data_IF_405014410878
#
_entry.id   IF_405014410878
#
_cell.length_a   1.000
_cell.length_b   1.000
_cell.length_c   1.000
_cell.angle_alpha   90.00
_cell.angle_beta   90.00
_cell.angle_gamma   90.00
#
_symmetry.space_group_name_H-M   'P 1'
#
loop_
_entity.id
_entity.type
_entity.pdbx_description
1 polymer ?
#
# COMPACT_ATOMS: atom_id res chain seq x y z
N UNK A 1 -8.93 3.85 -0.40
CA UNK A 1 -9.96 4.29 0.74
C UNK A 1 -11.37 3.67 0.20
N UNK A 2 -12.18 3.74 0.53
CA UNK A 2 -13.81 3.39 0.65
C UNK A 2 -14.56 4.66 -0.09
N UNK A 3 -14.39 4.17 -0.82
CA UNK A 3 -15.26 5.50 -1.91
C UNK A 3 -16.34 6.16 -1.17
N UNK A 4 -17.17 5.55 -0.48
CA UNK A 4 -18.38 5.89 0.30
C UNK A 4 -17.96 7.02 1.50
N UNK A 5 -17.09 6.44 2.48
CA UNK A 5 -16.77 7.29 3.52
C UNK A 5 -15.77 8.70 2.95
N UNK A 6 -15.06 8.40 1.52
CA UNK A 6 -14.16 9.33 1.19
C UNK A 6 -15.35 10.45 0.38
N UNK A 7 -16.65 10.03 0.41
CA UNK A 7 -17.78 10.95 -0.66
C UNK A 7 -18.25 11.56 0.48
N UNK A 8 -18.50 11.01 1.35
CA UNK A 8 -19.35 11.81 2.89
C UNK A 8 -18.37 12.65 3.38
N UNK A 9 -17.06 12.44 3.86
CA UNK A 9 -15.78 12.95 4.15
C UNK A 9 -15.71 14.22 3.80
N UNK A 10 -15.79 14.47 2.55
CA UNK A 10 -15.38 15.48 1.61
C UNK A 10 -16.37 16.38 0.85
N UNK A 11 -17.60 15.64 1.42
CA UNK A 11 -19.10 16.81 1.95
C UNK A 11 -19.08 17.45 2.73
N UNK A 12 -18.54 17.30 3.96
CA UNK A 12 -18.41 18.01 5.03
C UNK A 12 -17.55 19.29 4.83
N UNK A 13 -18.57 20.55 5.87
CA UNK A 13 -17.73 21.65 5.30
C UNK A 13 -17.50 22.63 6.78
N UNK A 14 -18.42 22.00 7.62
CA UNK A 14 -18.33 22.72 9.11
C UNK A 14 -17.52 21.63 10.16
N UNK A 15 -16.53 22.19 10.66
CA UNK A 15 -15.67 22.08 11.78
C UNK A 15 -16.78 21.16 12.78
N UNK A 16 -16.21 20.00 13.38
CA UNK A 16 -16.89 19.46 14.47
C UNK A 16 -18.67 18.72 13.55
N UNK A 17 -18.57 18.86 12.53
CA UNK A 17 -19.78 18.58 11.69
C UNK A 17 -19.91 16.98 11.92
N UNK A 18 -21.27 16.03 12.44
CA UNK A 18 -21.30 14.58 12.33
C UNK A 18 -21.97 14.33 10.78
N UNK A 19 -21.27 13.13 10.12
CA UNK A 19 -22.17 12.33 8.72
C UNK A 19 -23.06 11.59 9.58
N UNK A 20 -23.83 11.08 8.65
CA UNK A 20 -25.36 10.26 8.45
C UNK A 20 -24.55 9.09 8.69
N UNK A 21 -25.03 7.98 9.11
CA UNK A 21 -24.32 6.73 9.20
C UNK A 21 -23.89 5.82 7.83
N UNK A 22 -22.95 5.91 7.54
CA UNK A 22 -22.97 5.34 6.29
C UNK A 22 -22.44 3.87 6.27
N UNK A 23 -23.24 3.58 5.68
CA UNK A 23 -22.50 1.87 5.37
C UNK A 23 -21.63 1.81 4.80
N UNK A 24 -20.37 1.00 4.71
CA UNK A 24 -19.33 0.56 3.64
C UNK A 24 -19.00 -0.64 4.07
N UNK A 25 -17.93 -1.26 3.15
CA UNK A 25 -18.13 -2.82 3.49
C UNK A 25 -17.15 -3.40 4.71
N UNK A 26 -17.18 -2.33 5.69
CA UNK A 26 -16.37 -2.71 6.57
C UNK A 26 -17.23 -3.28 8.12
N UNK A 27 -18.66 -2.30 7.43
CA UNK A 27 -19.81 -2.10 8.59
C UNK A 27 -20.50 -0.33 8.76
N UNK A 28 -20.96 -0.22 9.53
CA UNK A 28 -21.58 1.18 9.82
C UNK A 28 -20.33 2.15 10.75
N UNK A 29 -20.74 3.35 9.87
CA UNK A 29 -19.52 4.48 10.36
C UNK A 29 -19.97 5.58 10.60
N UNK A 30 -19.77 6.42 11.86
CA UNK A 30 -20.28 7.51 11.46
C UNK A 30 -18.58 8.55 11.48
N UNK A 31 -18.51 9.44 10.81
CA UNK A 31 -17.51 10.42 10.49
C UNK A 31 -17.68 12.00 11.29
N UNK A 32 -16.80 12.02 12.22
CA UNK A 32 -16.57 13.60 12.49
C UNK A 32 -15.54 14.37 11.53
N UNK A 33 -15.90 15.54 11.13
CA UNK A 33 -15.08 16.06 10.55
C UNK A 33 -14.66 17.07 10.96
N UNK A 34 -12.90 17.25 11.61
CA UNK A 34 -12.20 17.84 12.06
C UNK A 34 -12.04 19.27 11.39
N UNK A 35 -12.31 18.98 10.45
CA UNK A 35 -11.56 20.69 9.53
C UNK A 35 -10.78 19.81 8.37
N UNK A 36 -10.35 21.27 7.40
CA UNK A 36 -9.61 20.56 6.24
C UNK A 36 -7.66 21.21 6.45
N UNK A 37 -7.03 20.24 6.46
CA UNK A 37 -5.44 21.04 6.04
C UNK A 37 -5.93 21.60 4.36
N UNK A 38 -5.55 22.97 4.51
CA UNK A 38 -5.18 23.55 2.85
C UNK A 38 -4.08 22.71 2.23
N UNK A 39 -4.53 22.64 1.26
CA UNK A 39 -3.76 21.73 -0.12
C UNK A 39 -2.60 22.76 0.48
N UNK A 40 -1.26 22.70 0.94
CA UNK A 40 -0.27 23.99 1.23
C UNK A 40 0.73 23.32 -0.11
N UNK A 41 1.06 24.53 -1.14
CA UNK A 41 1.86 24.03 -2.02
C UNK A 41 2.99 23.96 -0.96
N UNK A 42 3.57 22.80 -0.59
CA UNK A 42 5.00 22.74 -0.32
C UNK A 42 6.34 22.95 -1.31
N UNK A 43 7.02 23.81 -1.08
CA UNK A 43 8.18 24.36 -1.66
C UNK A 43 8.96 22.99 -2.25
N UNK A 44 9.29 22.59 -3.60
CA UNK A 44 10.12 21.94 -4.15
C UNK A 44 11.27 20.93 -3.47
N UNK A 45 11.54 22.18 -3.10
CA UNK A 45 13.18 21.84 -2.40
C UNK A 45 12.93 21.22 -1.44
N UNK A 46 11.98 20.58 0.07
CA UNK A 46 11.32 20.82 1.35
C UNK A 46 10.90 19.09 0.94
N UNK A 47 10.29 19.03 -0.34
CA UNK A 47 10.02 17.74 -0.63
C UNK A 47 10.72 16.73 -1.21
N UNK A 48 11.68 17.58 -2.11
CA UNK A 48 12.75 16.77 -3.29
C UNK A 48 13.29 15.09 -2.26
N UNK A 49 13.93 15.25 -1.59
CA UNK A 49 14.82 14.17 -0.60
C UNK A 49 13.40 13.15 -0.60
N UNK A 50 11.77 13.57 -0.22
CA UNK A 50 11.30 12.42 -0.01
C UNK A 50 10.78 11.68 -1.70
N UNK A 51 10.42 12.60 -2.38
CA UNK A 51 10.23 12.56 -3.86
C UNK A 51 11.24 11.56 -4.35
N UNK A 52 12.00 11.66 -4.58
CA UNK A 52 13.42 10.97 -4.60
C UNK A 52 13.70 9.59 -4.12
N UNK A 53 13.54 9.29 -2.94
CA UNK A 53 13.43 7.79 -2.10
C UNK A 53 12.25 7.13 -2.61
N UNK A 54 11.23 8.06 -2.85
CA UNK A 54 9.74 7.09 -3.36
C UNK A 54 10.15 6.75 -5.08
N UNK A 55 10.40 7.72 -5.82
CA UNK A 55 10.55 7.31 -7.47
C UNK A 55 11.93 6.52 -7.16
N UNK A 56 12.98 6.58 -6.27
CA UNK A 56 14.04 5.36 -6.63
C UNK A 56 13.46 3.91 -6.02
N UNK A 57 13.06 3.81 -4.99
CA UNK A 57 12.04 2.95 -4.46
C UNK A 57 11.10 2.05 -5.50
N UNK A 58 10.52 3.33 -6.47
CA UNK A 58 9.72 2.52 -7.40
C UNK A 58 9.93 2.14 -8.53
N UNK A 59 11.19 3.35 -9.12
CA UNK A 59 12.11 2.42 -10.06
C UNK A 59 12.81 0.92 -9.89
N UNK A 60 13.39 0.90 -9.10
CA UNK A 60 13.78 -0.35 -7.94
C UNK A 60 12.70 -1.60 -8.52
N UNK A 61 11.53 -1.90 -8.24
CA UNK A 61 10.54 -1.87 -7.61
C UNK A 61 9.90 -2.55 -9.24
N UNK A 62 9.96 -1.48 -9.89
CA UNK A 62 9.30 -1.68 -11.40
C UNK A 62 10.19 -2.84 -12.47
N UNK A 63 11.79 -2.42 -12.18
CA UNK A 63 12.56 -2.77 -12.99
C UNK A 63 12.57 -4.55 -12.16
N UNK A 64 12.76 -4.72 -10.97
CA UNK A 64 12.40 -6.02 -10.16
C UNK A 64 11.90 -6.36 -10.94
N UNK A 65 10.55 -6.37 -10.81
CA UNK A 65 9.25 -6.69 -11.37
C UNK A 65 9.44 -7.39 -13.26
N UNK A 66 10.28 -6.09 -13.82
CA UNK A 66 10.38 -6.40 -15.51
C UNK A 66 11.40 -7.73 -15.45
N UNK A 67 12.29 -7.79 -14.61
CA UNK A 67 13.44 -8.34 -14.50
C UNK A 67 13.14 -9.82 -14.41
N UNK A 68 12.45 -10.14 -13.28
CA UNK A 68 11.67 -11.62 -12.65
C UNK A 68 10.86 -11.47 -14.04
N UNK A 69 9.82 -10.86 -14.49
CA UNK A 69 9.08 -11.38 -15.80
C UNK A 69 10.20 -12.07 -16.89
N UNK A 70 11.19 -11.63 -17.24
CA UNK A 70 11.98 -11.99 -18.38
C UNK A 70 12.79 -13.48 -18.23
N UNK A 71 13.35 -13.73 -16.39
CA UNK A 71 13.55 -14.48 -16.21
C UNK A 71 12.76 -16.07 -16.42
N UNK A 72 11.21 -15.57 -15.14
CA UNK A 72 10.41 -16.52 -15.43
C UNK A 72 9.88 -16.68 -17.09
N UNK A 73 10.40 -15.66 -18.05
CA UNK A 73 9.48 -16.34 -19.38
C UNK A 73 10.63 -17.01 -20.09
N UNK A 74 12.19 -17.32 -19.61
CA UNK A 74 13.32 -18.18 -20.05
C UNK A 74 12.70 -19.60 -20.02
N UNK A 75 12.60 -19.67 -21.29
CA UNK A 75 12.26 -21.41 -21.72
C UNK A 75 13.54 -22.34 -20.96
N UNK A 76 14.59 -22.01 -20.68
CA UNK A 76 15.62 -22.71 -20.57
C UNK A 76 15.81 -22.81 -18.82
N UNK A 77 14.44 -21.92 -17.81
CA UNK A 77 14.81 -22.06 -16.83
C UNK A 77 13.81 -23.45 -16.30
N UNK A 78 14.85 -24.62 -15.92
CA UNK A 78 14.51 -25.64 -15.32
C UNK A 78 13.62 -25.08 -13.91
N UNK A 79 12.97 -25.27 -13.00
CA UNK A 79 12.45 -25.12 -11.97
C UNK A 79 12.28 -26.87 -11.33
N UNK A 80 13.36 -26.87 -10.23
CA UNK A 80 13.38 -27.90 -9.78
C UNK A 80 12.36 -28.60 -8.52
N UNK A 81 11.17 -29.00 -8.50
CA UNK A 81 10.02 -29.14 -8.20
C UNK A 81 10.62 -30.13 -6.52
N UNK A 82 11.57 -30.71 -6.95
CA UNK A 82 11.21 -31.41 -5.19
C UNK A 82 12.25 -30.75 -4.29
N UNK A 83 13.23 -29.48 -4.80
CA UNK A 83 13.15 -28.34 -3.68
C UNK A 83 12.46 -27.72 -3.51
N UNK A 84 11.69 -27.08 -4.17
CA UNK A 84 10.48 -26.29 -3.85
C UNK A 84 9.49 -27.06 -2.90
N UNK A 85 9.21 -28.05 -2.99
CA UNK A 85 8.68 -28.66 -1.82
C UNK A 85 9.27 -29.42 -0.65
N UNK A 86 9.95 -29.86 -0.80
CA UNK A 86 11.24 -29.24 0.42
C UNK A 86 11.05 -28.44 1.33
N UNK A 87 11.01 -26.76 0.34
CA UNK A 87 10.85 -25.81 1.39
C UNK A 87 9.82 -25.51 1.74
N UNK A 88 8.26 -25.92 1.38
CA UNK A 88 7.20 -25.95 1.85
C UNK A 88 6.95 -26.92 3.17
N UNK A 89 7.48 -28.10 3.04
CA UNK A 89 7.47 -28.69 4.19
C UNK A 89 8.38 -29.02 4.95
N UNK A 90 9.07 -28.00 4.77
CA UNK A 90 10.40 -27.42 5.91
C UNK A 90 9.50 -26.83 7.61
N UNK A 91 9.14 -27.59 8.33
CA UNK A 91 8.42 -26.64 9.36
C UNK A 91 9.11 -24.69 9.42
N UNK A 92 8.68 -23.99 9.03
CA UNK A 92 9.23 -22.77 9.74
C UNK A 92 9.82 -22.58 10.85
N UNK A 93 11.01 -22.36 11.04
CA UNK A 93 11.82 -21.95 12.21
C UNK A 93 11.36 -21.03 13.26
N UNK A 94 10.88 -21.73 14.04
CA UNK A 94 10.05 -21.24 15.68
C UNK A 94 11.06 -19.87 15.85
N UNK A 95 11.25 -19.10 15.97
CA UNK A 95 12.06 -18.10 16.61
C UNK A 95 12.36 -18.28 17.80
N UNK A 96 13.21 -18.96 18.02
CA UNK A 96 13.66 -19.74 19.35
C UNK A 96 13.05 -18.18 20.23
N UNK A 97 12.67 -18.57 21.10
CA UNK A 97 12.56 -17.71 22.59
C UNK A 97 13.05 -17.75 23.39
N UNK A 98 14.24 -16.63 23.81
CA UNK A 98 14.90 -16.50 24.92
C UNK A 98 14.29 -14.84 25.39
#
# INVERSE_FOLDING_TARGET
MVKEFETAAFAMTTPGQFSDVIRTQFGYHIIRYEGRSPAGIRPYDEVKAGLYEKFRKKALSDRTTELMAQVRQNPTLKRDEKAIEALRTAPVMTPAAK
#
